data_IF_726394829954
#
_entry.id   IF_726394829954
#
_cell.length_a   1.000
_cell.length_b   1.000
_cell.length_c   1.000
_cell.angle_alpha   90.00
_cell.angle_beta   90.00
_cell.angle_gamma   90.00
#
_symmetry.space_group_name_H-M   'P 1'
#
loop_
_entity.id
_entity.type
_entity.pdbx_description
1 polymer ?
#
# COMPACT_ATOMS: atom_id res chain seq x y z
N UNK A 1 -31.30 33.16 49.37
CA UNK A 1 -29.84 32.14 47.87
C UNK A 1 -30.27 31.11 47.87
N UNK A 2 -30.47 31.02 47.04
CA UNK A 2 -30.83 29.27 46.33
C UNK A 2 -29.28 29.37 45.99
N UNK A 3 -28.42 28.05 46.56
CA UNK A 3 -27.30 27.74 45.48
C UNK A 3 -27.54 26.56 44.60
N UNK A 4 -27.01 27.03 43.63
CA UNK A 4 -26.82 25.87 42.04
C UNK A 4 -25.88 25.10 42.11
N UNK A 5 -26.39 23.74 42.67
CA UNK A 5 -25.53 22.35 42.31
C UNK A 5 -24.91 22.98 40.53
N UNK A 6 -23.63 23.17 40.54
CA UNK A 6 -22.93 22.73 39.34
C UNK A 6 -22.81 21.42 39.28
N UNK A 7 -22.83 20.71 37.70
CA UNK A 7 -22.86 19.20 37.10
C UNK A 7 -21.58 19.03 36.64
N UNK A 8 -21.25 18.25 37.27
CA UNK A 8 -19.79 17.94 36.26
C UNK A 8 -19.52 17.44 35.44
N UNK A 9 -19.38 17.75 34.39
CA UNK A 9 -19.25 17.10 33.55
C UNK A 9 -18.19 15.94 32.91
N UNK A 10 -19.09 14.96 32.18
CA UNK A 10 -18.16 14.00 32.13
C UNK A 10 -16.98 13.95 31.37
N UNK A 11 -16.04 13.82 31.45
CA UNK A 11 -14.67 14.01 31.35
C UNK A 11 -15.04 12.98 29.71
N UNK A 12 -14.84 13.08 28.46
CA UNK A 12 -14.97 12.48 27.47
C UNK A 12 -13.27 11.70 27.15
N UNK A 13 -13.68 10.44 27.11
CA UNK A 13 -12.82 9.59 27.26
C UNK A 13 -11.67 9.67 25.75
N UNK A 14 -10.53 10.75 25.97
CA UNK A 14 -9.67 10.90 25.17
C UNK A 14 -9.76 9.59 24.55
N UNK A 15 -10.19 9.43 23.13
CA UNK A 15 -9.95 8.15 22.57
C UNK A 15 -8.07 8.20 21.83
N UNK A 16 -6.85 7.95 22.64
CA UNK A 16 -6.21 7.06 21.95
C UNK A 16 -6.18 6.45 20.76
N UNK A 17 -5.91 7.06 19.72
CA UNK A 17 -6.54 6.45 18.35
C UNK A 17 -5.17 5.23 18.72
N UNK A 18 -5.31 4.29 18.54
CA UNK A 18 -4.47 3.08 18.67
C UNK A 18 -3.73 3.22 18.08
N UNK A 19 -2.08 2.22 17.91
CA UNK A 19 -1.21 3.27 17.51
C UNK A 19 -1.39 2.09 15.98
N UNK A 20 -1.70 2.73 14.41
CA UNK A 20 -1.65 2.25 13.62
C UNK A 20 0.03 1.73 13.02
N UNK A 21 0.24 0.79 13.65
CA UNK A 21 0.99 0.24 12.92
C UNK A 21 0.99 -0.88 12.40
N UNK A 22 0.70 -0.50 11.09
CA UNK A 22 0.60 -2.13 10.10
C UNK A 22 1.97 -2.14 9.31
N UNK A 23 1.26 -3.49 8.80
CA UNK A 23 2.70 -4.27 8.53
C UNK A 23 3.02 -5.72 9.50
N UNK A 24 3.47 -6.61 8.82
CA UNK A 24 3.69 -8.16 9.36
C UNK A 24 3.96 -7.82 10.59
N UNK A 25 3.01 -7.58 11.73
CA UNK A 25 3.69 -7.91 13.42
C UNK A 25 3.31 -8.95 13.59
N UNK A 26 4.55 -9.57 13.80
CA UNK A 26 4.43 -11.51 14.44
C UNK A 26 3.58 -11.58 15.75
N UNK A 27 3.14 -10.25 16.54
CA UNK A 27 2.02 -10.40 17.60
C UNK A 27 0.82 -9.63 17.08
N UNK A 28 0.96 -9.45 15.77
CA UNK A 28 -0.89 -9.24 15.90
C UNK A 28 -2.11 -10.15 15.14
N UNK A 29 -2.43 -10.58 15.98
CA UNK A 29 -3.65 -11.39 15.73
C UNK A 29 -4.65 -10.80 14.35
N UNK A 30 -4.64 -11.64 13.57
CA UNK A 30 -5.28 -11.74 12.31
C UNK A 30 -6.40 -12.43 12.32
N UNK A 31 -7.42 -12.10 12.37
CA UNK A 31 -8.54 -13.49 12.46
C UNK A 31 -8.88 -13.70 10.60
N UNK A 32 -8.38 -14.85 9.95
CA UNK A 32 -8.91 -14.96 8.60
C UNK A 32 -9.81 -16.15 8.38
N UNK A 33 -11.20 -15.87 7.99
CA UNK A 33 -12.04 -16.76 7.68
C UNK A 33 -12.19 -17.46 6.84
N UNK A 34 -11.96 -16.64 5.23
CA UNK A 34 -11.47 -16.76 4.61
C UNK A 34 -9.68 -17.28 3.74
N UNK A 35 -9.29 -17.48 2.36
CA UNK A 35 -7.77 -17.50 2.67
C UNK A 35 -7.65 -15.89 1.79
N UNK A 36 -8.84 -15.41 1.61
CA UNK A 36 -8.41 -13.94 1.34
C UNK A 36 -8.83 -12.70 1.64
N UNK A 37 -9.02 -13.50 2.34
CA UNK A 37 -9.68 -12.17 3.78
C UNK A 37 -9.04 -12.14 5.02
N UNK A 38 -8.61 -11.17 5.76
CA UNK A 38 -7.82 -10.93 7.02
C UNK A 38 -8.78 -9.69 7.76
N UNK A 39 -9.41 -10.25 8.92
CA UNK A 39 -9.31 -8.84 9.94
C UNK A 39 -8.32 -9.13 11.12
N UNK A 40 -7.98 -7.14 11.01
CA UNK A 40 -7.10 -6.68 11.70
C UNK A 40 -8.01 -6.08 13.51
N UNK A 41 -7.92 -6.85 14.20
CA UNK A 41 -9.02 -6.94 15.45
C UNK A 41 -8.60 -6.08 16.36
N UNK A 42 -7.35 -5.15 15.86
CA UNK A 42 -7.01 -4.10 16.59
C UNK A 42 -7.31 -2.69 15.81
N UNK A 43 -7.21 -2.84 14.76
CA UNK A 43 -7.81 -1.29 14.08
C UNK A 43 -9.29 -1.64 13.06
N UNK A 44 -9.79 -2.67 13.51
CA UNK A 44 -11.06 -2.96 12.67
C UNK A 44 -11.16 -2.89 11.46
N UNK A 45 -9.53 -3.16 10.71
CA UNK A 45 -9.40 -2.90 9.40
C UNK A 45 -9.68 -4.76 8.71
N UNK A 46 -10.62 -4.66 7.96
CA UNK A 46 -11.10 -5.71 6.56
C UNK A 46 -9.69 -5.32 5.77
N UNK A 47 -9.66 -6.23 5.26
CA UNK A 47 -8.02 -6.53 4.02
C UNK A 47 -8.59 -7.88 3.15
N UNK A 48 -8.90 -7.54 2.14
CA UNK A 48 -8.77 -8.58 1.00
C UNK A 48 -8.02 -8.47 -0.12
N UNK A 49 -8.08 -9.63 -0.38
CA UNK A 49 -6.31 -10.21 -1.21
C UNK A 49 -6.58 -11.19 -2.53
N UNK A 50 -6.29 -10.63 -3.98
CA UNK A 50 -6.88 -11.56 -4.55
C UNK A 50 -5.20 -11.37 -5.43
N UNK A 51 -5.17 -12.06 -5.81
CA UNK A 51 -4.45 -13.17 -7.01
C UNK A 51 -4.74 -12.59 -8.45
N UNK A 52 -5.05 -11.63 -8.85
CA UNK A 52 -5.14 -11.60 -10.17
C UNK A 52 -3.99 -12.14 -11.42
N UNK A 53 -3.09 -12.14 -11.61
CA UNK A 53 -1.60 -13.13 -12.25
C UNK A 53 -0.66 -13.62 -11.20
N UNK A 54 -0.81 -14.40 -11.79
CA UNK A 54 1.07 -15.48 -11.37
C UNK A 54 1.16 -15.92 -12.35
N UNK A 55 2.69 -15.35 -12.25
CA UNK A 55 3.72 -16.00 -13.32
C UNK A 55 5.08 -16.24 -12.89
N UNK A 56 5.43 -17.28 -13.24
CA UNK A 56 6.90 -18.39 -12.42
C UNK A 56 7.92 -17.10 -12.85
N UNK A 57 8.81 -16.77 -12.20
CA UNK A 57 10.74 -16.23 -12.70
C UNK A 57 11.35 -17.81 -13.05
N UNK A 58 12.31 -17.44 -13.45
CA UNK A 58 13.67 -18.09 -13.44
C UNK A 58 14.38 -18.12 -12.28
N UNK A 59 14.35 -19.18 -11.87
CA UNK A 59 15.11 -19.24 -10.29
C UNK A 59 14.59 -18.70 -9.48
N UNK A 60 14.02 -17.68 -9.48
CA UNK A 60 14.21 -16.51 -8.65
C UNK A 60 12.22 -16.16 -8.75
N UNK A 61 12.09 -15.25 -7.95
CA UNK A 61 10.61 -14.81 -7.58
C UNK A 61 9.64 -14.95 -8.58
N UNK A 62 8.37 -15.65 -8.19
CA UNK A 62 7.67 -15.30 -9.27
C UNK A 62 6.52 -13.83 -9.25
N UNK A 63 6.47 -13.44 -10.20
CA UNK A 63 6.00 -11.87 -10.18
C UNK A 63 4.21 -12.35 -10.59
N UNK A 64 3.71 -11.80 -8.96
CA UNK A 64 2.05 -11.63 -9.17
C UNK A 64 1.63 -10.65 -8.86
N UNK A 65 0.74 -9.95 -9.38
CA UNK A 65 -0.01 -9.00 -9.91
C UNK A 65 -1.53 -9.32 -8.88
N UNK A 66 -1.39 -8.35 -7.73
CA UNK A 66 -2.67 -8.65 -6.58
C UNK A 66 -3.13 -7.22 -6.83
N UNK A 67 -4.79 -7.57 -6.21
CA UNK A 67 -5.35 -6.69 -5.78
C UNK A 67 -5.79 -6.83 -4.79
N UNK A 68 -5.90 -5.59 -3.63
CA UNK A 68 -6.23 -5.57 -2.61
C UNK A 68 -7.20 -4.45 -1.79
N UNK A 69 -7.95 -5.10 -1.34
CA UNK A 69 -8.76 -4.00 -0.46
C UNK A 69 -8.62 -3.12 0.99
N UNK A 70 -8.71 -2.16 1.07
CA UNK A 70 -8.85 -2.19 2.92
C UNK A 70 -10.07 -1.06 3.36
N UNK A 71 -10.94 -1.39 4.41
CA UNK A 71 -11.27 -0.30 4.82
C UNK A 71 -10.68 0.62 5.74
N UNK A 72 -9.26 1.03 6.07
CA UNK A 72 -8.86 1.48 7.11
C UNK A 72 -8.80 3.30 6.77
N UNK A 73 -8.78 3.83 7.82
CA UNK A 73 -9.02 5.46 7.76
C UNK A 73 -8.27 5.82 6.89
N UNK A 74 -7.30 5.15 7.22
CA UNK A 74 -5.86 6.45 6.33
C UNK A 74 -6.09 5.81 4.94
N UNK A 75 -6.42 5.34 4.05
CA UNK A 75 -6.77 4.40 2.90
C UNK A 75 -7.73 3.55 2.78
N UNK A 76 -8.97 4.07 2.13
CA UNK A 76 -9.88 2.97 2.20
C UNK A 76 -10.02 2.95 0.32
N UNK A 77 -10.38 1.80 0.16
CA UNK A 77 -10.74 1.05 -1.46
C UNK A 77 -9.48 0.50 -1.46
N UNK A 78 -9.41 -0.09 -2.68
CA UNK A 78 -8.71 -1.00 -3.57
C UNK A 78 -7.84 -0.40 -4.21
N UNK A 79 -6.46 -1.19 -4.56
CA UNK A 79 -5.05 -0.60 -5.34
C UNK A 79 -5.06 -2.00 -5.78
N UNK A 80 -4.12 -1.90 -6.87
CA UNK A 80 -3.52 -3.04 -8.02
C UNK A 80 -2.16 -2.80 -7.65
N UNK A 81 -1.33 -3.74 -7.74
CA UNK A 81 0.44 -3.93 -8.17
C UNK A 81 1.16 -5.04 -7.88
N UNK A 82 2.46 -4.89 -7.52
CA UNK A 82 2.87 -6.43 -7.48
C UNK A 82 2.94 -6.41 -6.26
N UNK A 83 2.85 -8.12 -5.71
CA UNK A 83 2.83 -8.05 -4.52
C UNK A 83 4.10 -8.46 -4.01
N UNK A 84 4.56 -7.96 -2.41
CA UNK A 84 5.41 -8.08 -2.09
C UNK A 84 6.53 -6.65 -1.94
N UNK A 85 5.96 -5.84 -2.71
CA UNK A 85 6.89 -4.77 -3.23
C UNK A 85 5.87 -3.51 -2.59
N UNK A 86 6.96 -2.44 -1.99
CA UNK A 86 6.28 -0.80 -2.03
C UNK A 86 6.31 -0.90 -3.33
N UNK A 87 4.87 -0.21 -3.69
CA UNK A 87 4.48 0.83 -4.99
C UNK A 87 4.96 1.92 -5.34
N UNK A 88 5.14 3.00 -4.22
CA UNK A 88 5.48 4.09 -3.88
C UNK A 88 6.42 4.29 -2.74
N UNK A 89 7.67 5.15 -2.56
CA UNK A 89 7.71 5.90 -1.54
C UNK A 89 7.63 7.22 -1.45
N UNK A 90 6.54 7.56 -0.33
CA UNK A 90 6.82 8.99 -0.12
C UNK A 90 7.70 9.51 1.06
N UNK A 91 8.82 10.24 0.25
CA UNK A 91 10.06 11.03 0.68
C UNK A 91 9.50 12.21 1.88
N UNK A 92 10.15 11.99 3.13
CA UNK A 92 10.25 12.94 4.21
C UNK A 92 11.49 12.98 4.55
N UNK A 93 11.91 14.55 4.73
CA UNK A 93 11.53 15.75 3.98
C UNK A 93 11.58 15.02 2.36
N UNK A 94 11.52 15.99 1.56
CA UNK A 94 11.49 15.25 0.09
C UNK A 94 13.15 14.93 -0.34
N UNK A 95 12.98 13.85 -1.44
CA UNK A 95 14.86 13.56 -1.28
C UNK A 95 15.76 14.61 -1.55
N UNK A 96 15.24 15.82 -2.47
CA UNK A 96 16.18 16.87 -2.45
C UNK A 96 16.19 17.91 -1.52
N UNK A 97 15.43 17.39 -0.36
CA UNK A 97 15.75 18.06 0.92
C UNK A 97 16.11 17.34 2.12
N UNK A 98 17.93 17.69 2.76
CA UNK A 98 18.34 17.34 4.22
C UNK A 98 17.15 17.49 5.12
N UNK A 99 17.51 17.22 6.28
CA UNK A 99 17.49 17.65 7.45
C UNK A 99 18.66 18.73 8.04
N UNK A 100 17.64 20.05 8.38
CA UNK A 100 18.39 20.93 8.34
C UNK A 100 19.22 20.55 10.59
N UNK A 101 19.61 21.69 10.91
CA UNK A 101 20.62 21.43 12.41
C UNK A 101 19.32 22.14 12.85
N UNK A 102 17.81 23.16 12.61
CA UNK A 102 16.88 23.59 13.38
C UNK A 102 15.38 21.54 13.12
N UNK A 103 15.76 21.56 12.17
CA UNK A 103 14.77 19.64 12.08
C UNK A 103 15.73 18.72 13.20
N UNK A 104 16.65 18.84 13.35
CA UNK A 104 17.47 17.77 14.43
C UNK A 104 17.11 18.31 15.77
N UNK A 105 17.10 19.46 16.11
CA UNK A 105 17.03 20.23 17.55
C UNK A 105 15.74 19.64 18.10
N UNK A 106 14.67 18.89 17.43
CA UNK A 106 13.81 18.36 18.53
C UNK A 106 14.11 16.83 18.59
N UNK A 107 13.33 16.67 20.62
CA UNK A 107 13.71 15.52 20.85
C UNK A 107 13.86 14.35 20.37
N UNK A 108 14.67 13.23 20.22
CA UNK A 108 14.41 11.81 19.71
C UNK A 108 13.76 10.79 20.30
N UNK A 109 13.02 11.73 20.94
CA UNK A 109 12.13 10.78 21.92
C UNK A 109 10.72 10.76 21.76
N UNK A 110 10.37 11.86 20.64
CA UNK A 110 9.17 11.86 19.52
C UNK A 110 8.73 11.18 18.73
N UNK A 111 8.50 10.33 18.83
CA UNK A 111 8.14 8.98 18.04
C UNK A 111 7.48 9.86 16.10
N UNK A 112 6.39 10.34 16.55
CA UNK A 112 5.99 11.50 15.43
C UNK A 112 6.69 12.59 14.52
N UNK A 113 7.54 13.26 15.79
CA UNK A 113 8.47 13.91 15.08
C UNK A 113 9.60 13.21 13.97
N UNK A 114 9.73 12.19 14.68
CA UNK A 114 10.60 11.14 13.49
C UNK A 114 10.32 10.56 12.82
N UNK A 115 8.83 10.38 12.54
CA UNK A 115 7.92 9.98 11.21
C UNK A 115 7.89 10.64 10.27
N UNK A 116 7.99 12.12 10.83
CA UNK A 116 8.12 13.07 9.54
C UNK A 116 9.38 13.28 9.14
N UNK A 117 10.49 12.73 9.32
CA UNK A 117 11.94 13.30 9.46
C UNK A 117 12.34 11.59 8.18
N UNK A 118 11.58 10.61 8.48
CA UNK A 118 11.84 9.45 7.15
C UNK A 118 11.09 9.07 6.41
N UNK A 119 10.89 8.19 5.63
CA UNK A 119 10.27 8.27 4.30
C UNK A 119 9.65 6.88 4.94
N UNK A 120 8.39 6.95 3.97
CA UNK A 120 7.37 5.52 4.08
C UNK A 120 6.67 5.10 2.92
N UNK A 121 6.79 3.81 3.18
CA UNK A 121 7.07 3.10 1.67
C UNK A 121 5.47 2.47 1.42
N UNK A 122 4.51 3.26 0.75
CA UNK A 122 3.40 2.73 0.37
C UNK A 122 3.00 1.02 0.01
N UNK A 123 2.18 -0.45 0.38
CA UNK A 123 2.24 -1.09 0.32
C UNK A 123 0.62 -1.12 -0.31
N UNK A 124 0.33 -2.50 -1.27
CA UNK A 124 -1.04 -2.57 -1.79
C UNK A 124 -2.40 -2.64 -0.86
N UNK A 125 -1.58 -3.13 0.93
CA UNK A 125 -2.69 -2.66 1.63
C UNK A 125 -2.83 -1.60 2.52
N UNK A 126 -2.85 -0.49 1.65
CA UNK A 126 -2.70 0.72 2.40
C UNK A 126 -2.12 0.94 3.60
N UNK A 127 -0.98 -0.09 3.90
CA UNK A 127 -0.55 0.47 5.06
C UNK A 127 1.01 1.00 4.56
N UNK A 128 1.50 1.96 5.19
CA UNK A 128 2.97 2.47 5.08
C UNK A 128 3.86 1.98 5.78
N UNK A 129 5.06 1.41 4.91
CA UNK A 129 5.66 1.31 5.79
C UNK A 129 6.77 2.08 6.49
N UNK A 130 6.98 1.68 7.72
CA UNK A 130 7.34 3.05 8.33
C UNK A 130 8.95 2.90 8.39
N UNK A 131 9.59 4.02 8.33
CA UNK A 131 11.03 3.67 8.32
C UNK A 131 12.09 4.47 9.35
N UNK A 132 13.49 3.79 9.94
CA UNK A 132 14.06 4.52 10.98
C UNK A 132 15.45 4.63 10.61
N UNK A 133 16.14 5.71 10.98
CA UNK A 133 17.57 5.88 10.69
C UNK A 133 18.38 4.64 11.27
N UNK A 134 19.19 4.23 10.19
CA UNK A 134 20.44 3.14 10.69
C UNK A 134 21.36 3.81 11.10
N UNK A 135 21.38 5.18 11.27
CA UNK A 135 22.58 5.75 12.67
C UNK A 135 21.55 7.15 13.33
N UNK A 136 22.06 7.80 13.85
CA UNK A 136 21.45 9.09 14.27
C UNK A 136 21.79 10.01 13.18
N UNK A 137 20.94 10.85 12.69
CA UNK A 137 21.02 11.75 11.71
C UNK A 137 21.61 12.66 12.15
N UNK A 138 22.60 13.19 11.85
CA UNK A 138 23.68 14.38 12.34
C UNK A 138 23.50 15.54 11.04
N UNK A 139 23.40 16.62 11.51
CA UNK A 139 23.50 17.94 10.39
C UNK A 139 24.81 17.50 9.84
N UNK A 140 24.81 17.74 8.54
CA UNK A 140 26.15 18.25 7.87
C UNK A 140 26.02 19.27 6.98
N UNK A 141 26.26 20.14 6.81
CA UNK A 141 26.35 21.12 5.36
C UNK A 141 26.81 20.63 4.30
N UNK A 142 27.52 19.43 4.11
CA UNK A 142 28.12 19.26 3.19
C UNK A 142 28.31 17.62 2.98
N UNK A 143 27.44 16.86 3.71
CA UNK A 143 27.91 15.13 3.73
C UNK A 143 26.50 15.15 4.65
N UNK A 144 25.21 15.00 4.32
CA UNK A 144 24.66 14.05 4.88
C UNK A 144 24.81 12.53 5.10
N UNK A 145 25.77 12.02 4.86
CA UNK A 145 26.07 10.41 5.16
C UNK A 145 25.40 9.83 6.47
N UNK A 146 24.90 10.15 7.65
CA UNK A 146 23.72 9.85 8.29
C UNK A 146 22.21 9.54 7.96
N UNK A 147 21.87 10.44 6.99
CA UNK A 147 20.80 10.41 6.58
C UNK A 147 20.67 9.83 5.07
N UNK A 148 21.45 8.78 4.90
CA UNK A 148 21.35 8.51 3.11
C UNK A 148 20.36 7.05 3.59
N UNK A 149 20.90 6.14 4.55
CA UNK A 149 20.21 5.31 4.60
C UNK A 149 19.17 5.06 5.73
N UNK A 150 17.80 4.34 5.73
CA UNK A 150 17.05 3.92 6.59
C UNK A 150 16.48 2.54 6.54
N UNK A 151 16.43 2.23 7.49
CA UNK A 151 15.65 0.68 7.87
C UNK A 151 14.16 0.91 7.79
N UNK A 152 13.62 -0.48 7.14
CA UNK A 152 12.40 -0.73 7.61
C UNK A 152 12.43 -1.93 8.26
N UNK A 153 11.24 -1.91 8.65
CA UNK A 153 10.43 -3.05 10.03
C UNK A 153 10.72 -4.14 9.44
N UNK A 154 10.39 -4.36 8.30
CA UNK A 154 11.25 -6.03 7.75
C UNK A 154 12.81 -5.94 7.43
N UNK A 155 13.56 -5.26 7.94
CA UNK A 155 15.01 -5.10 7.92
C UNK A 155 15.39 -4.92 5.90
N UNK A 156 14.33 -4.15 5.56
CA UNK A 156 15.22 -4.10 4.19
C UNK A 156 15.54 -2.13 4.29
N UNK A 157 17.28 -2.11 3.73
CA UNK A 157 17.84 -1.00 3.62
C UNK A 157 17.46 -0.52 2.52
N UNK A 158 17.03 1.10 2.73
CA UNK A 158 16.86 2.14 1.66
C UNK A 158 17.99 3.00 1.42
N UNK A 159 18.70 2.89 0.47
CA UNK A 159 19.28 4.75 0.02
C UNK A 159 18.31 5.13 -0.74
N UNK A 160 18.17 6.41 0.04
CA UNK A 160 17.32 7.66 -0.16
C UNK A 160 17.88 8.15 -1.31
N UNK A 161 19.60 8.14 -1.77
CA UNK A 161 20.25 9.14 -2.62
C UNK A 161 19.91 7.97 -3.89
N UNK A 162 20.52 6.75 -4.11
CA UNK A 162 20.04 6.20 -4.94
C UNK A 162 18.52 5.79 -5.13
N UNK A 163 17.81 6.26 -4.25
CA UNK A 163 16.13 5.57 -4.43
C UNK A 163 15.86 4.07 -4.65
N UNK A 164 17.30 3.18 -3.80
CA UNK A 164 17.66 1.77 -3.61
C UNK A 164 16.83 0.86 -2.21
N UNK A 165 15.52 -0.42 -2.92
CA UNK A 165 15.07 -0.43 -1.53
C UNK A 165 16.01 -1.99 -1.77
N UNK A 166 16.93 -2.53 -0.85
CA UNK A 166 17.40 -3.86 -0.65
C UNK A 166 16.63 -4.78 0.09
N UNK A 167 15.90 -5.64 -0.24
CA UNK A 167 15.71 -6.61 0.96
C UNK A 167 16.54 -7.34 1.51
N UNK A 168 15.80 -8.34 2.82
CA UNK A 168 16.70 -9.34 3.11
C UNK A 168 17.01 -10.60 2.07
N UNK A 169 15.85 -10.89 1.16
CA UNK A 169 15.71 -11.80 0.34
C UNK A 169 16.72 -11.41 -0.81
N UNK A 170 17.34 -10.85 -1.05
CA UNK A 170 18.16 -10.72 -2.21
C UNK A 170 17.48 -9.69 -2.83
N UNK A 171 16.07 -9.45 -2.98
CA UNK A 171 15.43 -8.50 -4.15
C UNK A 171 16.00 -6.98 -3.95
N UNK A 172 15.89 -6.20 -4.88
CA UNK A 172 16.23 -4.96 -5.22
C UNK A 172 15.19 -3.93 -6.00
N UNK A 173 15.01 -3.31 -5.52
CA UNK A 173 13.66 -2.12 -5.83
C UNK A 173 14.03 -0.88 -6.08
N UNK A 174 14.09 -0.39 -7.31
CA UNK A 174 14.56 0.98 -7.59
C UNK A 174 13.12 1.93 -7.84
N UNK A 175 13.62 2.77 -7.67
CA UNK A 175 12.22 4.16 -7.32
C UNK A 175 12.45 5.08 -8.52
N UNK A 176 11.30 5.74 -9.14
CA UNK A 176 11.49 7.16 -9.79
C UNK A 176 12.62 8.04 -9.37
N UNK A 177 13.64 8.64 -9.81
CA UNK A 177 14.37 10.12 -9.75
C UNK A 177 13.45 10.97 -9.46
N UNK A 178 13.05 11.34 -10.70
CA UNK A 178 12.06 12.94 -11.23
C UNK A 178 11.19 11.72 -12.27
N UNK A 179 10.26 12.41 -13.00
CA UNK A 179 9.14 12.39 -14.05
C UNK A 179 10.05 11.77 -14.98
N UNK A 180 9.98 10.89 -15.78
CA UNK A 180 10.58 10.54 -17.14
C UNK A 180 10.37 9.15 -18.04
N UNK A 181 9.77 8.68 -19.04
CA UNK A 181 9.75 7.52 -19.86
C UNK A 181 9.15 6.74 -18.84
N UNK A 182 7.74 6.86 -17.97
CA UNK A 182 7.06 5.87 -17.77
C UNK A 182 6.70 5.93 -16.32
N UNK A 183 7.98 6.90 -15.77
CA UNK A 183 7.89 7.45 -14.20
C UNK A 183 7.26 9.02 -14.19
N UNK A 184 6.40 8.37 -13.01
CA UNK A 184 5.57 10.07 -12.81
C UNK A 184 6.30 10.88 -12.57
N UNK A 185 7.32 10.58 -11.41
CA UNK A 185 7.63 11.39 -10.42
C UNK A 185 8.43 10.50 -8.96
N UNK A 186 8.74 11.64 -9.16
CA UNK A 186 9.85 11.04 -7.13
C UNK A 186 8.96 9.66 -6.45
N UNK A 187 10.01 8.39 -6.57
CA UNK A 187 9.32 7.61 -5.26
C UNK A 187 8.51 6.55 -5.96
N UNK A 188 7.96 6.53 -7.47
CA UNK A 188 7.18 5.44 -7.77
C UNK A 188 8.06 4.68 -8.49
N UNK A 189 7.58 3.00 -8.10
CA UNK A 189 8.19 2.07 -8.40
C UNK A 189 8.44 1.71 -9.85
N UNK A 190 9.83 1.76 -9.75
CA UNK A 190 10.51 1.93 -11.52
C UNK A 190 10.83 0.30 -11.86
N UNK A 191 11.38 -0.17 -11.16
CA UNK A 191 12.25 -1.64 -11.40
C UNK A 191 12.15 -2.57 -9.61
N UNK A 192 12.28 -3.69 -10.19
CA UNK A 192 12.67 -4.73 -9.09
C UNK A 192 13.44 -5.91 -10.08
N UNK A 193 14.73 -5.91 -9.35
CA UNK A 193 15.40 -7.14 -9.81
C UNK A 193 15.51 -8.22 -8.86
N UNK A 194 15.34 -9.63 -8.84
CA UNK A 194 15.56 -10.80 -8.02
C UNK A 194 17.13 -11.21 -7.74
N UNK A 195 17.52 -11.63 -6.62
CA UNK A 195 18.33 -12.28 -6.83
C UNK A 195 19.19 -13.30 -7.94
N UNK A 196 18.43 -14.06 -8.92
CA UNK A 196 18.99 -14.43 -9.80
C UNK A 196 18.76 -13.99 -11.03
N UNK A 197 18.70 -12.60 -10.92
CA UNK A 197 18.81 -11.22 -12.11
C UNK A 197 18.03 -11.53 -12.82
N UNK A 198 16.43 -11.51 -12.72
CA UNK A 198 15.37 -11.10 -13.65
C UNK A 198 14.82 -10.17 -12.63
N UNK A 199 14.66 -9.21 -14.02
CA UNK A 199 13.72 -7.74 -13.64
C UNK A 199 12.34 -7.91 -13.86
N UNK A 200 11.66 -7.05 -13.35
CA UNK A 200 10.13 -6.49 -13.33
C UNK A 200 10.82 -5.15 -13.56
N UNK A 201 10.19 -4.19 -14.72
CA UNK A 201 10.00 -3.28 -15.00
C UNK A 201 8.64 -2.62 -14.68
N UNK A 202 8.27 -1.41 -14.39
CA UNK A 202 7.34 -0.97 -14.04
C UNK A 202 6.87 0.44 -14.90
N UNK A 203 5.96 0.78 -15.82
CA UNK A 203 5.33 1.93 -16.24
C UNK A 203 4.20 2.35 -15.94
N UNK A 204 4.08 3.96 -15.49
CA UNK A 204 2.92 4.45 -15.15
C UNK A 204 2.72 5.17 -15.66
N UNK A 205 0.87 5.78 -16.05
CA UNK A 205 0.78 7.01 -16.67
C UNK A 205 0.43 7.87 -15.45
N UNK A 206 1.30 9.32 -15.87
CA UNK A 206 0.61 10.32 -14.32
C UNK A 206 -0.87 10.67 -14.64
N UNK A 207 -1.89 10.76 -14.00
CA UNK A 207 -2.95 11.68 -13.65
C UNK A 207 -2.98 12.79 -12.95
N UNK A 208 -4.08 13.65 -13.10
CA UNK A 208 -3.92 14.80 -12.54
C UNK A 208 -4.04 14.79 -10.70
N UNK A 209 -3.63 15.58 -10.21
CA UNK A 209 -3.02 15.70 -8.53
C UNK A 209 -1.89 15.14 -8.42
N UNK A 210 -0.94 14.46 -8.78
CA UNK A 210 0.29 14.08 -8.56
C UNK A 210 0.11 12.48 -8.16
N UNK A 211 -1.08 11.81 -8.67
CA UNK A 211 -0.94 10.44 -8.96
C UNK A 211 -0.90 9.90 -10.32
N UNK A 212 -0.75 8.24 -10.28
CA UNK A 212 -0.20 7.96 -11.39
C UNK A 212 -0.63 6.54 -11.41
N UNK A 213 -1.47 5.77 -12.42
CA UNK A 213 -2.05 4.88 -12.78
C UNK A 213 -1.23 3.93 -13.45
N UNK A 214 -1.21 2.13 -13.15
CA UNK A 214 -0.38 1.62 -13.44
C UNK A 214 -0.93 1.13 -15.56
N UNK A 215 0.29 1.42 -16.24
CA UNK A 215 -0.07 1.36 -17.35
C UNK A 215 0.66 0.11 -17.82
N UNK A 216 1.67 -0.81 -17.78
CA UNK A 216 2.60 -2.20 -18.28
C UNK A 216 3.38 -2.24 -16.98
N UNK A 217 3.52 -3.95 -16.79
CA UNK A 217 4.53 -4.12 -16.09
C UNK A 217 5.19 -5.16 -16.88
N UNK A 218 6.68 -5.05 -17.34
CA UNK A 218 7.47 -6.05 -18.15
C UNK A 218 8.02 -6.96 -17.28
N UNK A 219 8.21 -8.21 -17.12
CA UNK A 219 9.04 -9.24 -16.65
C UNK A 219 10.00 -9.91 -17.85
N UNK A 220 11.50 -9.37 -17.07
CA UNK A 220 12.26 -10.03 -18.40
C UNK A 220 13.04 -10.87 -16.73
N UNK A 221 13.08 -12.57 -17.85
CA UNK A 221 13.46 -13.32 -16.95
C UNK A 221 15.49 -14.00 -17.66
N UNK A 222 15.64 -12.83 -18.08
CA UNK A 222 17.15 -13.36 -19.13
C UNK A 222 16.98 -14.53 -20.08
N UNK A 223 17.81 -15.02 -20.82
CA UNK A 223 17.84 -15.74 -22.12
C UNK A 223 17.18 -15.36 -23.21
N UNK A 224 16.43 -13.99 -23.08
CA UNK A 224 15.63 -13.14 -24.30
C UNK A 224 14.04 -13.84 -23.81
N UNK A 225 13.58 -14.35 -22.86
CA UNK A 225 12.15 -14.43 -22.27
C UNK A 225 11.72 -12.99 -21.27
N UNK A 226 10.94 -12.48 -22.32
CA UNK A 226 10.42 -11.23 -22.14
C UNK A 226 8.88 -11.39 -22.13
N UNK A 227 8.47 -11.09 -21.42
CA UNK A 227 6.34 -11.15 -20.73
C UNK A 227 6.17 -9.94 -20.52
N UNK A 228 4.85 -9.11 -20.98
CA UNK A 228 4.90 -8.05 -20.77
C UNK A 228 3.05 -8.24 -20.28
N UNK A 229 2.81 -7.22 -19.13
CA UNK A 229 1.73 -7.15 -18.91
C UNK A 229 0.73 -5.54 -19.06
N UNK A 230 -0.29 -5.77 -19.81
CA UNK A 230 -0.48 -4.28 -20.28
C UNK A 230 -2.14 -3.90 -19.12
N UNK A 231 -2.01 -2.73 -19.03
CA UNK A 231 -3.27 -2.23 -18.28
C UNK A 231 -3.99 -1.15 -18.81
N UNK A 232 -5.54 -1.57 -18.98
CA UNK A 232 -6.47 -0.62 -19.33
C UNK A 232 -6.67 1.05 -18.44
N UNK A 233 -7.16 2.03 -19.20
CA UNK A 233 -7.31 3.20 -18.44
C UNK A 233 -8.86 2.88 -17.93
N UNK A 234 -8.94 4.00 -16.81
CA UNK A 234 -9.66 3.89 -15.69
C UNK A 234 -10.06 5.11 -14.93
N UNK A 235 -11.25 5.27 -14.67
CA UNK A 235 -11.50 6.73 -13.99
C UNK A 235 -10.82 6.47 -12.40
N UNK A 236 -10.66 5.25 -11.94
CA UNK A 236 -10.10 5.23 -10.48
C UNK A 236 -8.83 4.97 -10.79
N UNK A 237 -7.56 5.95 -9.87
CA UNK A 237 -6.49 6.04 -10.18
C UNK A 237 -5.59 4.53 -9.78
N UNK A 238 -6.25 4.12 -8.80
CA UNK A 238 -5.44 2.85 -8.00
C UNK A 238 -5.62 1.78 -8.90
N UNK A 239 -6.71 0.98 -9.73
CA UNK A 239 -7.05 0.10 -10.72
C UNK A 239 -7.59 0.46 -11.70
N UNK A 240 -6.85 -0.23 -12.43
CA UNK A 240 -7.15 -0.16 -13.97
C UNK A 240 -8.35 -0.52 -14.42
N UNK A 241 -9.07 -0.42 -15.61
CA UNK A 241 -10.35 -1.03 -16.27
C UNK A 241 -9.97 -2.56 -16.53
N UNK A 242 -8.99 -2.33 -17.10
CA UNK A 242 -8.58 -4.36 -17.10
C UNK A 242 -6.97 -4.43 -17.35
N UNK A 243 -6.79 -5.89 -17.16
CA UNK A 243 -5.60 -6.00 -17.60
C UNK A 243 -5.61 -7.51 -18.82
N UNK A 244 -4.70 -7.18 -19.21
CA UNK A 244 -4.14 -8.06 -20.26
C UNK A 244 -2.64 -8.73 -20.31
N UNK A 245 -2.66 -10.14 -20.60
CA UNK A 245 -1.91 -10.80 -20.90
C UNK A 245 -1.84 -11.74 -21.53
N UNK A 246 -0.74 -11.80 -22.34
CA UNK A 246 -0.81 -12.82 -23.70
C UNK A 246 -1.89 -13.24 -24.27
N UNK A 247 -3.05 -11.86 -24.88
CA UNK A 247 -4.61 -11.92 -25.25
C UNK A 247 -5.35 -11.94 -24.66
N UNK A 248 -5.29 -12.69 -23.20
CA UNK A 248 -6.30 -12.80 -22.11
C UNK A 248 -6.64 -11.59 -21.59
N UNK A 249 -7.75 -10.87 -21.21
CA UNK A 249 -8.23 -9.77 -21.07
C UNK A 249 -9.17 -9.88 -19.03
N UNK A 250 -8.26 -9.52 -18.27
CA UNK A 250 -9.36 -9.26 -17.05
C UNK A 250 -10.33 -7.80 -17.31
N UNK A 251 -11.58 -7.82 -16.48
CA UNK A 251 -11.95 -6.51 -16.84
C UNK A 251 -12.71 -6.30 -15.02
N UNK A 252 -12.23 -4.71 -14.94
CA UNK A 252 -12.46 -3.97 -13.72
C UNK A 252 -13.64 -3.58 -13.85
N UNK A 253 -14.95 -4.21 -13.26
CA UNK A 253 -16.09 -3.09 -13.36
C UNK A 253 -16.50 -2.11 -12.31
N UNK A 254 -16.79 -0.62 -12.76
CA UNK A 254 -16.97 0.05 -11.92
C UNK A 254 -18.31 0.79 -12.14
N UNK A 255 -18.99 1.27 -10.34
CA UNK A 255 -20.26 1.82 -10.40
C UNK A 255 -19.73 3.03 -9.40
N UNK A 256 -20.13 4.47 -9.69
CA UNK A 256 -19.78 5.42 -8.67
C UNK A 256 -18.23 5.36 -8.29
N UNK A 257 -17.49 4.87 -9.03
CA UNK A 257 -16.14 5.14 -8.61
C UNK A 257 -15.82 3.97 -7.44
N UNK A 258 -16.84 3.06 -7.21
CA UNK A 258 -15.84 2.11 -6.66
C UNK A 258 -16.27 0.32 -7.54
N UNK A 259 -15.28 -0.08 -7.34
CA UNK A 259 -14.94 -1.39 -8.36
C UNK A 259 -16.47 -2.45 -7.47
N UNK A 260 -17.14 -2.95 -8.28
CA UNK A 260 -18.47 -3.70 -8.53
C UNK A 260 -18.15 -4.96 -8.73
N UNK A 261 -17.48 -5.21 -10.32
CA UNK A 261 -17.12 -7.21 -10.60
C UNK A 261 -15.23 -6.87 -10.96
N UNK A 262 -15.25 -8.13 -10.64
CA UNK A 262 -13.75 -8.29 -11.60
C UNK A 262 -14.20 -9.51 -12.79
N UNK A 263 -13.96 -9.54 -13.71
CA UNK A 263 -14.48 -10.53 -14.74
C UNK A 263 -13.17 -11.26 -15.29
N UNK A 264 -12.79 -12.57 -14.67
CA UNK A 264 -11.57 -13.09 -15.38
C UNK A 264 -11.91 -13.30 -16.93
N UNK A 265 -10.40 -13.73 -17.43
CA UNK A 265 -10.15 -13.93 -19.18
C UNK A 265 -11.22 -15.12 -19.51
N UNK A 266 -11.44 -16.07 -18.43
CA UNK A 266 -11.79 -17.20 -18.13
C UNK A 266 -13.31 -17.66 -17.40
N UNK A 267 -13.77 -18.34 -17.18
CA UNK A 267 -14.97 -18.34 -16.07
C UNK A 267 -15.80 -17.28 -15.63
N UNK A 268 -16.48 -17.69 -14.19
CA UNK A 268 -16.99 -16.55 -13.48
C UNK A 268 -16.49 -15.53 -12.53
N UNK A 269 -16.81 -14.10 -12.72
CA UNK A 269 -16.34 -13.14 -12.06
C UNK A 269 -16.53 -13.06 -10.50
N UNK A 270 -15.88 -12.16 -9.57
CA UNK A 270 -16.31 -11.63 -8.78
C UNK A 270 -16.79 -10.69 -8.30
N UNK A 271 -18.22 -10.35 -7.63
CA UNK A 271 -18.82 -9.47 -7.18
C UNK A 271 -18.42 -8.87 -5.71
N UNK A 272 -18.65 -7.70 -6.13
CA UNK A 272 -18.26 -6.57 -4.38
C UNK A 272 -19.66 -5.80 -4.44
N UNK A 273 -20.47 -5.69 -3.41
CA UNK A 273 -21.46 -4.86 -2.74
C UNK A 273 -20.85 -4.27 -1.75
N UNK A 274 -21.49 -2.55 -1.42
CA UNK A 274 -20.39 -1.80 -0.93
C UNK A 274 -22.29 -1.56 0.28
N UNK A 275 -21.66 -1.12 1.82
CA UNK A 275 -22.49 -0.53 2.23
C UNK A 275 -22.82 0.75 1.38
N UNK A 276 -24.10 1.09 1.17
CA UNK A 276 -24.14 3.01 1.11
C UNK A 276 -25.18 3.51 2.03
N UNK A 277 -24.10 4.20 2.60
CA UNK A 277 -25.06 5.17 3.95
C UNK A 277 -24.55 6.74 3.79
N UNK A 278 -24.60 7.52 3.04
CA UNK A 278 -24.11 8.62 2.74
C UNK A 278 -24.21 9.65 4.36
N UNK A 279 -22.93 9.91 4.84
CA UNK A 279 -22.89 10.10 6.09
C UNK A 279 -22.18 9.12 7.50
N UNK A 280 -22.66 8.04 7.08
CA UNK A 280 -22.29 7.32 7.87
C UNK A 280 -20.46 6.88 7.75
N UNK A 281 -20.08 6.49 8.74
CA UNK A 281 -18.78 5.58 8.92
C UNK A 281 -17.88 4.77 8.51
N UNK A 282 -19.21 4.06 8.04
CA UNK A 282 -19.62 2.42 7.11
C UNK A 282 -19.68 3.13 5.37
N UNK A 283 -19.66 4.34 5.43
CA UNK A 283 -20.18 4.62 3.63
C UNK A 283 -18.80 4.07 2.92
N UNK A 284 -19.25 3.09 1.84
CA UNK A 284 -18.13 2.48 1.42
C UNK A 284 -17.57 1.63 1.34
N UNK A 285 -17.58 0.78 3.01
CA UNK A 285 -17.05 -0.60 3.27
C UNK A 285 -17.91 -1.44 2.24
N UNK A 286 -16.67 -2.33 1.98
CA UNK A 286 -17.44 -3.83 1.25
C UNK A 286 -18.22 -4.82 2.34
N UNK A 287 -19.49 -4.81 1.96
CA UNK A 287 -20.45 -5.65 2.84
C UNK A 287 -20.99 -7.19 2.52
N UNK A 288 -20.61 -7.34 1.40
CA UNK A 288 -20.43 -8.93 0.76
C UNK A 288 -19.84 -8.98 -0.62
N UNK A 289 -19.35 -10.25 -0.65
CA UNK A 289 -18.66 -10.30 -1.82
C UNK A 289 -19.29 -11.94 -2.64
N UNK A 290 -19.39 -11.72 -3.83
CA UNK A 290 -19.47 -13.42 -4.40
C UNK A 290 -18.46 -13.81 -4.97
N UNK A 291 -18.13 -14.99 -4.90
CA UNK A 291 -17.66 -15.80 -5.69
C UNK A 291 -17.68 -16.07 -6.71
N UNK A 292 -16.30 -16.58 -7.86
CA UNK A 292 -17.17 -17.61 -8.96
C UNK A 292 -17.81 -18.73 -8.73
N UNK A 293 -17.26 -19.26 -7.53
CA UNK A 293 -18.50 -20.62 -7.52
C UNK A 293 -19.72 -20.20 -7.01
N UNK A 294 -20.09 -19.28 -7.38
CA UNK A 294 -21.87 -18.39 -6.72
C UNK A 294 -21.73 -18.43 -5.36
N UNK A 295 -21.21 -18.54 -4.47
CA UNK A 295 -21.40 -18.57 -3.02
C UNK A 295 -21.14 -17.38 -2.58
N UNK A 296 -22.13 -16.28 -2.23
CA UNK A 296 -21.98 -15.31 -1.12
C UNK A 296 -21.19 -15.68 0.19
N UNK A 297 -20.41 -14.78 0.64
CA UNK A 297 -20.41 -14.55 1.55
C UNK A 297 -20.42 -13.21 1.85
N UNK A 298 -21.57 -13.04 3.30
CA UNK A 298 -21.73 -12.01 3.45
C UNK A 298 -21.28 -11.52 4.90
N UNK A 299 -20.43 -9.73 5.07
CA UNK A 299 -19.18 -9.72 5.58
C UNK A 299 -20.30 -8.50 6.85
N UNK A 300 -21.16 -8.45 6.66
CA UNK A 300 -21.66 -7.61 7.64
C UNK A 300 -21.75 -8.29 9.31
N UNK A 301 -20.36 -7.81 9.78
CA UNK A 301 -20.30 -8.46 11.14
C UNK A 301 -19.80 -7.71 12.60
N UNK A 302 -19.01 -6.27 11.64
CA UNK A 302 -18.70 -6.10 12.80
C UNK A 302 -18.94 -4.22 13.41
N UNK A 303 -20.11 -4.30 13.38
CA UNK A 303 -20.64 -3.01 14.23
C UNK A 303 -21.14 -3.52 15.14
N UNK A 304 -21.30 -4.88 16.01
CA UNK A 304 -21.69 -5.06 16.56
C UNK A 304 -21.10 -5.40 18.12
N UNK A 305 -19.58 -5.87 18.29
CA UNK A 305 -19.09 -6.17 18.74
C UNK A 305 -17.99 -5.27 19.71
N UNK A 306 -17.90 -4.98 20.51
CA UNK A 306 -17.02 -4.54 21.73
C UNK A 306 -17.22 -3.44 22.07
N UNK A 307 -18.23 -3.72 23.30
CA UNK A 307 -18.29 -2.75 24.55
C UNK A 307 -17.58 -3.99 25.80
N UNK A 308 -16.18 -3.26 25.78
CA UNK A 308 -16.00 -3.85 27.31
C UNK A 308 -15.82 -2.79 27.59
#
# INVERSE_FOLDING_TARGET
VVGVAAGAAAQTPVQVAAPDEKGFQPNRDYLSLLPFEAFDTASNNLILRFTDLALPGNGGRSLRIERVFSNSTFGKGWRMGIAGVPMQVVERPGADRWLTEADLTVSPWDLEQERRKTPSFQTLEQGAIRTTYLVQPMYHPTTPLTQYNVLLSNFGIYDRVARILNQPDGTVATYCAEASGGCPGEGWLQQVTDAFGNTVTVTWVATEGAQARLASVTQDLGNGEVREITFGESDDPWIPGSMTYEGRTSEYGFVDGQLRTMTPPEGSGWAFEYKSAPGDLDDGKIEKVTTPQGGPSSMSGVSGFIRL
#
